data_IF_655478876060
#
_entry.id   IF_655478876060
#
_cell.length_a   1.000
_cell.length_b   1.000
_cell.length_c   1.000
_cell.angle_alpha   90.00
_cell.angle_beta   90.00
_cell.angle_gamma   90.00
#
_symmetry.space_group_name_H-M   'P 1'
#
loop_
_entity.id
_entity.type
_entity.pdbx_description
1 polymer ?
#
# COMPACT_ATOMS: atom_id res chain seq x y z
N UNK A 1 13.30 0.95 -5.10
CA UNK A 1 11.68 1.26 -5.42
C UNK A 1 11.30 0.62 -6.28
N UNK A 2 10.55 -0.16 -5.91
CA UNK A 2 9.54 -1.04 -7.00
C UNK A 2 8.19 0.19 -7.45
N UNK A 3 8.11 0.77 -8.38
CA UNK A 3 7.00 1.10 -9.15
C UNK A 3 5.85 0.20 -9.57
N UNK A 4 4.85 0.54 -8.89
CA UNK A 4 3.15 -0.07 -8.83
C UNK A 4 2.17 0.92 -9.81
N UNK A 5 2.41 0.16 -10.69
CA UNK A 5 0.82 0.91 -11.83
C UNK A 5 -0.52 0.27 -11.45
N UNK A 6 -1.80 1.00 -11.42
CA UNK A 6 -3.03 0.42 -11.51
C UNK A 6 -3.33 -0.72 -11.96
N UNK A 7 -4.10 -1.56 -11.49
CA UNK A 7 -4.29 -2.65 -12.43
C UNK A 7 -5.16 -2.51 -13.65
N UNK A 8 -4.80 -3.34 -14.40
CA UNK A 8 -4.98 -3.72 -15.78
C UNK A 8 -5.25 -4.99 -16.63
N UNK A 9 -6.19 -5.13 -17.58
CA UNK A 9 -6.42 -6.16 -18.08
C UNK A 9 -6.62 -6.13 -19.49
N UNK A 10 -5.47 -5.14 -19.70
CA UNK A 10 -5.06 -5.35 -21.48
C UNK A 10 -3.83 -5.57 -21.58
N UNK A 11 -3.74 -6.93 -22.48
CA UNK A 11 -2.67 -7.53 -22.73
C UNK A 11 -1.55 -6.72 -23.14
N UNK A 12 -1.40 -5.40 -23.94
CA UNK A 12 -0.53 -4.34 -23.88
C UNK A 12 0.21 -3.90 -23.29
N UNK A 13 -1.24 -3.52 -22.33
CA UNK A 13 -0.40 -2.39 -20.83
C UNK A 13 0.84 -4.19 -20.04
N UNK A 14 -0.18 -4.95 -19.92
CA UNK A 14 0.77 -6.00 -19.17
C UNK A 14 1.89 -6.18 -20.07
N UNK A 15 2.40 -6.01 -21.20
CA UNK A 15 3.16 -6.59 -21.97
C UNK A 15 4.49 -5.44 -21.30
N UNK A 16 4.07 -4.10 -22.18
CA UNK A 16 4.18 -2.92 -21.21
C UNK A 16 4.68 -2.76 -19.86
N UNK A 17 4.32 -3.42 -19.26
CA UNK A 17 4.14 -3.30 -17.59
C UNK A 17 5.70 -4.36 -17.36
N UNK A 18 5.25 -5.44 -17.97
CA UNK A 18 6.57 -6.55 -18.22
C UNK A 18 7.91 -5.41 -18.53
N UNK A 19 8.01 -5.22 -19.59
CA UNK A 19 9.01 -4.67 -20.73
C UNK A 19 9.88 -3.38 -19.83
N UNK A 20 9.09 -2.74 -19.11
CA UNK A 20 9.62 -1.87 -17.77
C UNK A 20 9.94 -2.56 -16.66
N UNK A 21 9.67 -3.80 -16.09
CA UNK A 21 10.17 -3.40 -15.11
C UNK A 21 9.22 -3.47 -13.86
N UNK A 22 7.98 -2.96 -14.40
CA UNK A 22 6.82 -2.23 -13.60
C UNK A 22 6.17 -3.57 -12.73
N UNK A 23 5.68 -3.00 -11.41
CA UNK A 23 4.65 -3.93 -10.27
C UNK A 23 3.36 -3.37 -11.27
N UNK A 24 2.18 -4.31 -10.58
CA UNK A 24 0.90 -3.69 -10.49
C UNK A 24 0.45 -3.46 -9.08
N UNK A 25 -0.30 -2.81 -8.73
CA UNK A 25 -1.00 -2.44 -7.44
C UNK A 25 -2.39 -3.00 -7.25
N UNK A 26 -2.84 -4.47 -6.80
CA UNK A 26 -4.53 -3.93 -7.18
C UNK A 26 -5.21 -3.51 -6.10
N UNK A 27 -5.53 -2.93 -6.63
CA UNK A 27 -6.86 -2.61 -5.79
C UNK A 27 -7.92 -2.97 -4.91
N UNK A 28 -8.36 -2.91 -3.90
CA UNK A 28 -9.81 -3.65 -3.46
C UNK A 28 -10.65 -2.92 -3.50
N UNK A 29 -12.11 -3.29 -4.02
CA UNK A 29 -13.27 -2.60 -4.24
C UNK A 29 -14.29 -3.08 -4.97
N UNK A 30 -15.50 -3.27 -4.64
CA UNK A 30 -16.34 -4.23 -5.05
C UNK A 30 -16.53 -4.44 -6.54
N UNK A 31 -16.34 -5.65 -7.09
CA UNK A 31 -16.21 -6.56 -8.74
C UNK A 31 -15.13 -6.40 -8.68
N UNK A 32 -13.80 -5.73 -7.96
CA UNK A 32 -12.53 -6.15 -8.34
C UNK A 32 -12.19 -7.24 -9.66
N UNK A 33 -11.64 -6.97 -10.96
CA UNK A 33 -10.90 -8.16 -11.51
C UNK A 33 -9.78 -8.35 -12.05
N UNK A 34 -9.25 -9.20 -11.32
CA UNK A 34 -7.49 -9.45 -11.65
C UNK A 34 -7.64 -10.44 -12.20
N UNK A 35 -6.68 -9.75 -13.52
CA UNK A 35 -6.25 -10.67 -14.61
C UNK A 35 -5.84 -12.35 -14.46
N UNK A 36 -6.44 -12.87 -15.67
CA UNK A 36 -6.28 -14.24 -15.55
C UNK A 36 -4.80 -14.62 -15.37
N UNK A 37 -3.56 -14.11 -16.12
CA UNK A 37 -2.22 -14.19 -15.83
C UNK A 37 -1.23 -12.98 -15.69
N UNK A 38 -0.89 -12.63 -14.26
CA UNK A 38 0.16 -12.02 -14.00
C UNK A 38 1.23 -12.60 -14.04
N UNK A 39 2.16 -13.75 -13.85
CA UNK A 39 3.01 -14.15 -14.28
C UNK A 39 4.09 -13.98 -14.29
N UNK A 40 5.56 -13.31 -13.40
CA UNK A 40 6.50 -12.63 -13.39
C UNK A 40 6.53 -11.29 -13.46
N UNK A 41 5.19 -10.37 -13.29
CA UNK A 41 4.51 -9.42 -12.61
C UNK A 41 4.54 -9.05 -11.11
N UNK A 42 5.45 -8.33 -10.46
CA UNK A 42 5.42 -7.51 -9.06
C UNK A 42 4.32 -7.69 -8.55
N UNK A 43 3.60 -7.92 -7.77
CA UNK A 43 2.39 -7.61 -7.34
C UNK A 43 2.05 -6.76 -5.89
N UNK A 44 1.28 -5.98 -5.77
CA UNK A 44 1.06 -5.40 -4.23
C UNK A 44 -0.66 -5.24 -4.58
N UNK A 45 -0.88 -5.41 -2.79
CA UNK A 45 -2.54 -5.40 -2.96
C UNK A 45 -2.78 -3.98 -1.88
N UNK A 46 -3.35 -2.97 -2.28
CA UNK A 46 -3.93 -1.94 -1.96
C UNK A 46 -5.23 -2.36 -0.72
N UNK A 47 -5.73 -1.78 0.01
CA UNK A 47 -6.77 -2.31 0.77
C UNK A 47 -8.38 -1.25 0.47
N UNK A 48 -7.80 -0.41 -0.57
CA UNK A 48 -9.16 0.24 -1.11
C UNK A 48 -9.78 1.68 -0.33
N UNK A 49 -8.93 1.68 0.77
CA UNK A 49 -9.60 2.63 2.45
C UNK A 49 -9.83 4.02 1.34
N UNK A 50 -8.75 4.40 0.44
CA UNK A 50 -8.89 6.03 0.00
C UNK A 50 -10.10 6.04 -0.86
N UNK A 51 -9.95 4.76 -2.06
CA UNK A 51 -11.46 5.25 -2.75
C UNK A 51 -12.85 5.06 -2.06
N UNK A 52 -13.32 4.43 -0.73
CA UNK A 52 -13.97 4.43 -0.03
C UNK A 52 -14.46 5.67 0.50
N UNK A 53 -12.84 6.74 1.14
CA UNK A 53 -13.32 7.61 1.83
C UNK A 53 -13.26 8.58 0.49
N UNK A 54 -12.90 8.70 -1.05
CA UNK A 54 -13.27 9.82 -1.94
C UNK A 54 -14.47 9.66 -2.27
N UNK A 55 -15.55 8.74 -1.57
CA UNK A 55 -16.87 8.26 -2.22
C UNK A 55 -17.76 8.59 -1.03
N UNK A 56 -17.29 8.86 -0.09
CA UNK A 56 -18.00 8.81 1.62
C UNK A 56 -18.57 7.56 1.94
N UNK A 57 -17.29 6.71 1.49
CA UNK A 57 -18.01 5.41 2.18
C UNK A 57 -17.05 4.91 3.11
N UNK A 58 -17.90 3.83 4.16
CA UNK A 58 -16.71 3.26 5.33
C UNK A 58 -15.95 2.14 4.45
N UNK A 59 -14.41 2.07 5.27
CA UNK A 59 -13.78 1.04 4.71
C UNK A 59 -14.62 -0.05 4.37
N UNK A 60 -14.34 -0.83 2.72
CA UNK A 60 -15.52 -2.28 2.62
C UNK A 60 -14.60 -3.08 3.25
N UNK A 61 -14.49 -4.05 4.37
CA UNK A 61 -13.94 -4.98 5.21
C UNK A 61 -14.50 -6.52 3.74
N UNK A 62 -15.34 -6.28 3.58
CA UNK A 62 -15.47 -7.43 2.26
C UNK A 62 -14.89 -7.67 1.37
N UNK A 63 -14.78 -6.71 0.38
CA UNK A 63 -14.31 -5.98 -0.72
C UNK A 63 -12.45 -6.33 -0.54
N UNK A 64 -11.84 -5.98 0.69
CA UNK A 64 -11.13 -6.24 0.97
C UNK A 64 -10.55 -7.77 1.21
N UNK A 65 -11.26 -8.41 1.86
CA UNK A 65 -11.06 -9.90 2.46
C UNK A 65 -11.35 -10.84 0.87
N UNK A 66 -12.48 -10.41 -0.29
CA UNK A 66 -12.46 -10.67 -1.37
C UNK A 66 -11.30 -10.92 -2.02
N UNK A 67 -10.62 -9.40 -2.25
CA UNK A 67 -9.76 -9.47 -2.81
C UNK A 67 -8.42 -9.99 -2.60
N UNK A 68 -8.29 -10.46 -1.22
CA UNK A 68 -7.10 -11.12 -0.65
C UNK A 68 -7.08 -12.47 -1.04
N UNK A 69 -8.44 -13.09 -1.24
CA UNK A 69 -9.02 -14.15 -1.42
C UNK A 69 -8.74 -14.78 -2.84
N UNK A 70 -8.95 -13.96 -3.82
CA UNK A 70 -9.12 -13.84 -5.29
C UNK A 70 -7.38 -13.95 -5.58
N UNK A 71 -6.47 -13.00 -4.78
CA UNK A 71 -4.90 -13.25 -4.69
C UNK A 71 -4.46 -14.58 -4.56
N UNK A 72 -4.91 -14.92 -3.10
CA UNK A 72 -4.48 -16.65 -2.82
C UNK A 72 -5.07 -17.52 -4.22
N UNK A 73 -6.49 -17.57 -4.26
CA UNK A 73 -6.76 -18.46 -5.06
C UNK A 73 -6.02 -18.71 -6.68
N UNK A 74 -5.47 -17.35 -7.12
CA UNK A 74 -4.52 -17.34 -8.29
C UNK A 74 -3.41 -17.49 -7.91
N UNK A 75 -2.73 -17.56 -6.31
CA UNK A 75 -1.26 -17.93 -6.31
C UNK A 75 -0.53 -16.83 -6.59
N UNK A 76 -0.99 -15.39 -7.02
CA UNK A 76 -0.21 -14.72 -6.78
C UNK A 76 0.69 -13.80 -5.37
N UNK A 77 1.68 -13.99 -5.82
CA UNK A 77 2.57 -13.92 -4.89
C UNK A 77 2.53 -12.19 -4.50
N UNK A 78 2.51 -11.77 -3.58
CA UNK A 78 1.96 -10.26 -3.27
C UNK A 78 3.56 -9.71 -2.00
N UNK A 79 4.27 -8.86 -3.09
CA UNK A 79 5.39 -8.16 -2.24
C UNK A 79 4.61 -7.26 -0.62
N UNK A 80 4.07 -6.89 -1.13
CA UNK A 80 2.89 -6.04 0.39
C UNK A 80 1.45 -6.22 -0.17
N UNK A 81 1.10 -6.00 1.41
CA UNK A 81 -0.23 -6.21 1.53
C UNK A 81 -0.30 -4.60 2.30
N UNK A 82 -1.19 -3.47 1.80
CA UNK A 82 -1.30 -2.47 2.89
C UNK A 82 -2.54 -2.28 4.25
N UNK A 83 -2.17 -2.44 4.77
CA UNK A 83 -2.68 -3.32 6.45
C UNK A 83 -3.93 -2.09 6.24
N UNK A 84 -5.07 -2.43 6.24
CA UNK A 84 -6.39 -1.77 6.44
C UNK A 84 -6.38 -0.39 7.67
N UNK A 85 -6.66 1.06 6.81
CA UNK A 85 -6.20 2.44 7.55
C UNK A 85 -7.43 3.13 7.25
N UNK A 86 -7.67 4.50 8.28
CA UNK A 86 -8.56 4.91 8.17
C UNK A 86 -7.89 6.25 7.54
N UNK A 87 -8.05 7.07 6.18
CA UNK A 87 -7.91 8.23 5.45
C UNK A 87 -7.77 9.93 6.83
N UNK A 88 -6.56 10.08 6.63
CA UNK A 88 -6.64 11.20 7.45
C UNK A 88 -7.49 11.10 9.29
N UNK A 89 -6.88 9.56 9.77
CA UNK A 89 -7.40 9.16 10.81
C UNK A 89 -6.48 9.10 11.77
N UNK A 90 -5.17 10.04 11.55
CA UNK A 90 -4.08 10.01 12.44
C UNK A 90 -4.09 8.55 13.52
N UNK A 91 -3.83 8.78 14.58
CA UNK A 91 -3.80 7.65 16.30
C UNK A 91 -5.15 6.82 15.60
N UNK A 92 -6.81 7.07 15.39
CA UNK A 92 -7.07 6.47 15.31
C UNK A 92 -7.20 5.34 14.02
N UNK A 93 -6.62 5.65 12.72
CA UNK A 93 -6.22 5.13 11.87
C UNK A 93 -4.96 4.09 12.50
N UNK A 94 -3.81 4.47 13.52
CA UNK A 94 -3.04 2.94 13.52
C UNK A 94 -3.45 2.25 14.61
N UNK A 95 -4.29 2.31 15.55
CA UNK A 95 -5.41 1.59 16.13
C UNK A 95 -6.57 0.76 15.63
N UNK A 96 -6.82 1.09 14.53
CA UNK A 96 -7.81 0.05 13.02
C UNK A 96 -6.38 -0.82 12.69
N UNK A 97 -5.31 -0.43 12.07
CA UNK A 97 -4.48 -0.91 11.80
C UNK A 97 -3.80 -2.06 12.56
N UNK A 98 -3.14 -1.81 13.72
CA UNK A 98 -2.91 -2.30 15.02
C UNK A 98 -4.73 -3.76 14.82
N UNK A 99 -5.41 -3.55 15.22
CA UNK A 99 -6.40 -4.41 15.40
C UNK A 99 -6.53 -5.35 13.87
N UNK A 100 -6.49 -4.96 12.67
CA UNK A 100 -5.97 -5.84 11.29
C UNK A 100 -5.13 -6.61 11.75
N UNK A 101 -3.98 -5.93 11.69
CA UNK A 101 -2.62 -6.70 12.11
C UNK A 101 -2.80 -8.23 12.83
N UNK A 102 -3.74 -8.11 13.97
CA UNK A 102 -3.84 -9.35 14.32
C UNK A 102 -4.81 -10.42 13.98
N UNK A 103 -5.30 -9.72 12.62
CA UNK A 103 -6.52 -10.86 12.13
C UNK A 103 -5.39 -11.01 10.88
N UNK A 104 -4.57 -10.43 10.29
CA UNK A 104 -3.99 -10.88 9.11
C UNK A 104 -2.95 -12.19 9.66
N UNK A 105 -2.37 -13.07 9.12
CA UNK A 105 -1.49 -14.02 9.44
C UNK A 105 -0.45 -13.67 8.43
N UNK A 106 -0.21 -12.87 7.52
CA UNK A 106 0.70 -12.97 5.90
C UNK A 106 1.62 -11.72 7.11
N UNK A 107 3.14 -11.74 6.60
CA UNK A 107 4.85 -11.31 7.10
C UNK A 107 4.63 -9.72 6.44
N UNK A 108 4.49 -10.05 5.05
CA UNK A 108 4.41 -8.63 4.17
C UNK A 108 3.60 -7.80 4.44
N UNK A 109 3.21 -7.12 5.58
CA UNK A 109 2.12 -5.91 5.36
C UNK A 109 2.90 -5.29 5.73
N UNK A 110 2.50 -3.86 4.88
CA UNK A 110 2.40 -2.49 5.26
C UNK A 110 1.86 -1.44 6.05
N UNK A 111 2.63 -0.97 7.48
CA UNK A 111 1.81 0.29 8.08
C UNK A 111 1.59 1.06 7.26
N UNK A 112 -0.06 1.69 6.87
CA UNK A 112 -0.29 3.02 6.22
C UNK A 112 -0.25 4.11 6.96
N UNK A 113 0.67 4.81 6.95
CA UNK A 113 1.08 6.16 7.90
C UNK A 113 -0.08 7.54 7.08
N UNK A 114 -0.54 7.98 8.15
CA UNK A 114 -1.77 8.89 7.76
C UNK A 114 -1.09 10.24 8.59
N UNK A 115 -2.39 10.99 7.95
CA UNK A 115 -2.12 12.94 8.52
C UNK A 115 -2.20 12.24 10.27
N UNK A 116 -1.34 13.13 10.67
CA UNK A 116 -1.48 13.32 12.47
C UNK A 116 -0.09 11.92 12.62
N UNK A 117 0.12 11.14 11.91
CA UNK A 117 1.06 10.33 12.83
C UNK A 117 2.32 10.88 12.82
N UNK A 118 3.48 10.37 13.62
CA UNK A 118 4.95 10.62 13.59
C UNK A 118 5.22 9.27 13.67
N UNK A 119 6.42 9.40 13.20
CA UNK A 119 7.90 8.43 13.58
C UNK A 119 7.62 7.81 14.97
N UNK A 120 7.78 8.71 15.56
CA UNK A 120 7.42 8.51 17.51
C UNK A 120 6.52 7.35 17.82
N UNK A 121 5.26 7.84 17.11
CA UNK A 121 4.30 6.79 17.46
C UNK A 121 4.70 5.13 16.52
N UNK A 122 5.00 5.18 15.93
CA UNK A 122 6.12 3.94 15.14
C UNK A 122 7.23 3.25 16.02
N UNK A 123 7.84 3.77 17.11
CA UNK A 123 8.44 3.34 17.73
C UNK A 123 7.94 2.38 18.81
N UNK A 124 6.60 2.84 19.39
CA UNK A 124 6.20 2.36 20.90
C UNK A 124 5.20 1.51 20.66
N UNK A 125 4.87 0.81 19.61
CA UNK A 125 3.42 0.17 19.28
C UNK A 125 3.58 -1.89 18.98
N UNK A 126 5.28 -1.80 19.11
CA UNK A 126 5.46 -3.29 18.72
C UNK A 126 5.63 -3.53 16.81
N UNK A 127 6.06 -2.48 16.27
CA UNK A 127 6.27 -2.72 14.92
C UNK A 127 6.63 -3.96 14.15
N UNK A 128 7.57 -4.70 14.87
CA UNK A 128 8.14 -5.83 14.72
C UNK A 128 7.27 -7.04 13.86
N UNK A 129 6.02 -6.42 13.77
CA UNK A 129 4.70 -7.34 13.57
C UNK A 129 4.76 -6.39 11.74
N UNK A 130 5.13 -5.32 11.11
CA UNK A 130 5.19 -4.79 9.96
C UNK A 130 6.08 -4.99 8.74
N UNK A 131 6.53 -5.44 7.95
CA UNK A 131 7.29 -5.32 7.24
C UNK A 131 7.73 -4.18 6.22
N UNK A 132 6.77 -3.09 6.35
CA UNK A 132 6.80 -1.94 5.22
C UNK A 132 6.15 -0.82 6.02
N UNK A 133 6.30 0.46 5.54
CA UNK A 133 5.78 1.42 6.00
C UNK A 133 5.21 1.62 4.27
N UNK A 134 3.57 2.20 4.37
CA UNK A 134 3.08 2.55 3.23
C UNK A 134 3.27 4.01 3.80
N UNK A 135 3.39 5.16 3.14
CA UNK A 135 2.87 6.97 3.13
C UNK A 135 1.79 7.28 2.78
N UNK A 136 0.48 7.21 3.11
CA UNK A 136 -0.65 7.61 2.89
C UNK A 136 -0.84 8.96 3.56
N UNK A 137 -2.64 9.28 3.44
CA UNK A 137 -2.60 10.96 3.56
C UNK A 137 -3.22 11.71 2.68
N UNK A 138 -3.50 13.03 2.95
CA UNK A 138 -3.15 14.00 2.02
C UNK A 138 -1.83 14.41 1.53
N UNK A 139 -2.16 14.54 0.12
CA UNK A 139 -0.93 15.04 -0.66
C UNK A 139 0.38 15.92 0.08
N UNK A 140 -0.48 17.27 0.80
CA UNK A 140 0.92 17.83 1.38
C UNK A 140 0.98 17.51 2.86
N UNK A 141 0.24 16.57 3.70
CA UNK A 141 0.98 16.13 4.93
C UNK A 141 1.44 15.41 4.24
N UNK A 142 1.88 14.17 3.20
CA UNK A 142 2.65 12.95 2.85
C UNK A 142 3.99 13.44 1.97
N UNK A 143 4.34 14.55 1.08
CA UNK A 143 4.93 15.11 0.57
C UNK A 143 5.95 15.91 1.78
N UNK A 144 5.07 16.50 2.82
CA UNK A 144 6.17 17.53 3.98
C UNK A 144 6.70 16.45 4.73
N UNK A 145 5.98 15.13 4.87
CA UNK A 145 6.45 13.96 6.03
C UNK A 145 7.37 13.15 5.23
N UNK A 146 7.23 12.88 3.90
CA UNK A 146 8.04 11.44 3.66
C UNK A 146 9.31 11.12 3.71
N UNK A 147 10.27 12.29 3.46
CA UNK A 147 11.68 12.12 4.05
C UNK A 147 11.58 11.79 5.58
N UNK A 148 10.95 12.07 6.85
CA UNK A 148 11.25 11.51 7.88
C UNK A 148 10.33 9.87 8.06
N UNK A 149 9.70 9.58 7.29
CA UNK A 149 8.87 8.29 7.11
C UNK A 149 9.89 7.18 6.29
N UNK A 150 10.54 7.69 5.51
CA UNK A 150 11.16 6.97 4.45
C UNK A 150 12.66 6.49 5.22
N UNK A 151 13.05 7.67 5.86
CA UNK A 151 14.23 7.33 7.17
C UNK A 151 13.84 6.33 8.36
N UNK A 152 12.44 6.56 8.91
CA UNK A 152 12.01 5.73 10.22
C UNK A 152 12.03 4.29 9.60
N UNK A 153 11.41 3.92 8.01
CA UNK A 153 11.16 2.61 7.99
C UNK A 153 12.64 2.07 7.67
N UNK A 154 13.96 2.75 7.14
CA UNK A 154 14.83 2.19 6.62
C UNK A 154 15.21 1.90 8.39
N UNK A 155 15.64 3.08 9.46
CA UNK A 155 16.08 2.50 10.55
C UNK A 155 15.61 1.00 11.02
N UNK A 156 14.30 1.35 10.86
CA UNK A 156 13.69 -0.42 11.71
C UNK A 156 13.49 -1.67 10.38
N UNK A 157 14.84 -1.42 9.52
CA UNK A 157 14.91 -2.40 8.73
C UNK A 157 13.72 -2.52 7.74
N UNK A 158 12.59 -2.28 7.31
CA UNK A 158 11.78 -2.13 6.92
C UNK A 158 11.42 -1.36 5.39
N UNK A 159 10.80 -1.93 4.58
CA UNK A 159 10.72 -1.29 3.08
C UNK A 159 9.63 0.33 3.32
N UNK A 160 10.15 1.12 2.54
CA UNK A 160 9.12 2.16 2.38
C UNK A 160 8.26 2.02 0.98
N UNK A 161 6.95 2.50 1.30
CA UNK A 161 6.32 2.97 -0.39
C UNK A 161 5.77 4.15 -0.16
N UNK A 162 5.40 4.63 -1.41
CA UNK A 162 4.48 6.22 -1.11
C UNK A 162 3.36 6.10 -2.09
N UNK A 163 2.03 6.03 -1.92
CA UNK A 163 0.98 6.72 -2.54
C UNK A 163 0.81 7.26 -3.29
N UNK A 164 -0.16 7.08 -4.67
CA UNK A 164 -0.37 7.98 -5.32
C UNK A 164 0.88 8.47 -6.12
N UNK A 165 1.91 8.30 -6.24
CA UNK A 165 2.85 8.95 -6.82
C UNK A 165 3.19 9.28 -8.46
N UNK A 166 1.69 9.08 -9.24
CA UNK A 166 1.86 8.82 -10.55
C UNK A 166 1.79 9.77 -11.35
N UNK A 167 2.77 11.16 -11.29
CA UNK A 167 3.45 11.59 -11.76
C UNK A 167 4.99 12.06 -11.90
N UNK A 168 5.65 12.34 -12.93
CA UNK A 168 7.12 12.16 -13.12
C UNK A 168 7.74 12.64 -11.85
N UNK A 169 7.57 14.29 -11.70
CA UNK A 169 8.47 14.32 -10.43
C UNK A 169 8.35 13.76 -8.94
N UNK A 170 7.18 13.36 -9.05
CA UNK A 170 6.53 12.82 -7.51
C UNK A 170 7.22 11.37 -7.89
N UNK A 171 7.52 10.27 -9.02
CA UNK A 171 8.45 9.07 -9.35
C UNK A 171 9.88 9.65 -8.44
N UNK A 172 10.07 10.98 -9.46
CA UNK A 172 12.17 11.46 -9.17
C UNK A 172 11.98 11.60 -7.66
N UNK A 173 11.15 12.64 -7.07
CA UNK A 173 11.42 12.88 -5.61
C UNK A 173 11.05 11.51 -4.68
N UNK A 174 10.60 10.51 -4.55
CA UNK A 174 10.02 9.37 -3.73
C UNK A 174 11.52 8.48 -4.38
N UNK A 175 12.23 8.19 -5.41
CA UNK A 175 13.60 7.74 -5.44
C UNK A 175 14.24 8.33 -5.17
N UNK A 176 14.72 9.82 -5.01
CA UNK A 176 15.60 10.76 -4.33
C UNK A 176 15.38 10.52 -2.49
N UNK A 177 14.31 10.37 -2.38
CA UNK A 177 13.98 9.73 -0.76
C UNK A 177 14.38 8.78 -0.10
N UNK A 178 14.77 7.53 -1.29
CA UNK A 178 14.96 6.31 -1.17
C UNK A 178 13.69 4.95 -1.00
N UNK A 179 12.65 5.67 -1.04
CA UNK A 179 11.73 4.38 -1.65
C UNK A 179 11.56 3.47 -2.03
#
# INVERSE_FOLDING_TARGET
MQIYTGITGDPRKLAQIRDYGLGIMISSHPGVSIPKDLSGIPCALDNGAFSAWQNDYPFDEYAFLKTMSKCRVKKINLDFIACPDIVAGGQRSLNFSLMWRKRLTIDNIALVVQDGMEPKHTVNCNYAQFSHIFIGGTPDWKWATAAEWVNQAHVMGMKCHIGQCGTVDRLRRAKELGA
#
